data_IF_609534156145
#
_entry.id   IF_609534156145
#
_cell.length_a   1.000
_cell.length_b   1.000
_cell.length_c   1.000
_cell.angle_alpha   90.00
_cell.angle_beta   90.00
_cell.angle_gamma   90.00
#
_symmetry.space_group_name_H-M   'P 1'
#
loop_
_entity.id
_entity.type
_entity.pdbx_description
1 polymer ?
#
# COMPACT_ATOMS: atom_id res chain seq x y z
N UNK A 1 8.85 6.61 10.12
CA UNK A 1 8.62 5.84 9.31
C UNK A 1 8.31 6.80 8.02
N UNK A 2 8.41 6.47 6.84
CA UNK A 2 8.03 7.13 5.04
C UNK A 2 6.16 7.08 5.46
N UNK A 3 6.15 6.11 5.98
CA UNK A 3 4.52 5.98 5.63
C UNK A 3 3.62 7.52 6.35
N UNK A 4 3.91 6.80 7.60
CA UNK A 4 3.46 8.02 8.40
C UNK A 4 3.99 9.61 7.51
N UNK A 5 4.70 9.81 7.04
CA UNK A 5 4.67 11.17 6.27
C UNK A 5 4.19 11.04 5.28
N UNK A 6 3.38 10.18 4.58
CA UNK A 6 2.76 9.95 3.47
C UNK A 6 3.97 9.23 2.40
N UNK A 7 4.46 9.10 2.21
CA UNK A 7 5.73 8.76 1.24
C UNK A 7 5.71 7.03 1.34
N UNK A 8 5.27 6.42 0.28
CA UNK A 8 5.98 5.08 -0.05
C UNK A 8 6.66 4.74 -1.15
N UNK A 9 7.91 4.30 -0.19
CA UNK A 9 9.16 4.08 -1.51
C UNK A 9 8.94 2.82 -2.06
N UNK A 10 8.72 3.06 -3.27
CA UNK A 10 8.44 1.69 -4.55
C UNK A 10 9.73 1.37 -5.03
N UNK A 11 10.78 0.48 -4.95
CA UNK A 11 12.16 1.13 -5.06
C UNK A 11 13.35 1.80 -4.92
N UNK A 12 13.52 2.47 -5.79
CA UNK A 12 14.49 3.99 -5.83
C UNK A 12 13.52 5.04 -5.55
N UNK A 13 12.28 4.79 -5.71
CA UNK A 13 11.30 5.86 -6.11
C UNK A 13 10.26 6.32 -5.40
N UNK A 14 10.43 7.81 -4.75
CA UNK A 14 9.67 7.53 -3.47
C UNK A 14 8.39 8.48 -4.20
N UNK A 15 7.24 8.06 -4.08
CA UNK A 15 5.93 8.08 -3.81
C UNK A 15 4.86 8.97 -3.16
N UNK A 16 4.62 10.25 -3.29
CA UNK A 16 4.40 11.02 -2.40
C UNK A 16 2.98 11.70 -3.07
N UNK A 17 2.27 12.58 -2.53
CA UNK A 17 1.48 13.62 -2.86
C UNK A 17 1.61 14.33 -3.92
N UNK A 18 3.12 14.70 -4.26
CA UNK A 18 3.32 15.69 -5.34
C UNK A 18 4.06 14.80 -6.72
N UNK A 19 3.62 13.43 -6.33
CA UNK A 19 4.43 12.77 -7.41
C UNK A 19 3.48 12.96 -8.73
N UNK A 20 4.25 13.23 -9.86
CA UNK A 20 3.55 13.65 -11.41
C UNK A 20 3.58 12.34 -11.38
N UNK A 21 2.14 12.08 -12.34
CA UNK A 21 1.59 10.97 -13.11
C UNK A 21 2.62 10.23 -14.00
N UNK A 22 2.96 11.24 -14.76
CA UNK A 22 3.93 10.77 -15.95
C UNK A 22 5.06 10.32 -15.80
N UNK A 23 5.86 11.53 -14.61
CA UNK A 23 6.97 10.50 -14.18
C UNK A 23 7.15 9.51 -13.47
N UNK A 24 6.26 8.87 -12.63
CA UNK A 24 5.84 7.43 -11.90
C UNK A 24 5.90 6.54 -13.01
N UNK A 25 5.01 6.18 -14.39
CA UNK A 25 4.58 5.66 -15.29
C UNK A 25 5.83 5.30 -15.71
N UNK A 26 6.57 6.08 -16.40
CA UNK A 26 7.96 6.60 -16.90
C UNK A 26 9.04 5.29 -16.02
N UNK A 27 8.86 5.61 -14.79
CA UNK A 27 9.64 4.51 -14.02
C UNK A 27 9.28 3.37 -13.80
N UNK A 28 7.62 3.25 -13.73
CA UNK A 28 7.44 1.74 -13.61
C UNK A 28 7.86 1.06 -15.14
N UNK A 29 7.57 1.85 -16.19
CA UNK A 29 7.85 0.96 -17.47
C UNK A 29 9.32 0.98 -17.54
N UNK A 30 10.19 0.97 -16.70
CA UNK A 30 11.65 0.79 -16.80
C UNK A 30 11.81 -0.02 -15.61
N UNK A 31 10.84 -0.37 -14.84
CA UNK A 31 11.59 -1.16 -13.80
C UNK A 31 10.58 -2.15 -13.30
N UNK A 32 8.95 -2.09 -13.61
CA UNK A 32 8.10 -2.83 -13.33
C UNK A 32 7.06 -3.30 -14.71
N UNK A 33 6.60 -4.81 -14.42
CA UNK A 33 5.05 -5.00 -14.77
C UNK A 33 3.50 -4.52 -14.35
N UNK A 34 3.54 -3.84 -15.13
CA UNK A 34 2.14 -3.36 -14.15
C UNK A 34 0.66 -3.17 -15.49
N UNK A 35 -0.47 -3.35 -15.03
CA UNK A 35 -1.47 -2.97 -15.45
C UNK A 35 -1.81 -1.32 -15.17
N UNK A 36 -2.82 -0.62 -16.28
CA UNK A 36 -3.79 0.65 -16.42
C UNK A 36 -4.73 0.69 -16.64
N UNK A 37 -5.52 0.84 -15.54
CA UNK A 37 -7.07 1.12 -15.82
C UNK A 37 -7.56 2.78 -15.50
N UNK A 38 -8.19 3.02 -16.86
CA UNK A 38 -8.27 4.69 -16.87
C UNK A 38 -10.27 4.51 -16.92
N UNK A 39 -10.22 5.24 -15.64
CA UNK A 39 -11.88 6.02 -15.89
C UNK A 39 -12.03 7.11 -15.28
N UNK A 40 -12.80 8.14 -16.41
CA UNK A 40 -12.49 9.51 -16.38
C UNK A 40 -11.07 10.03 -15.99
N UNK A 41 -11.13 11.01 -15.30
CA UNK A 41 -9.62 11.83 -14.60
C UNK A 41 -8.69 10.51 -13.84
N UNK A 42 -9.28 9.53 -13.04
CA UNK A 42 -8.49 8.36 -12.80
C UNK A 42 -7.65 7.17 -13.54
N UNK A 43 -6.92 7.21 -12.97
CA UNK A 43 -5.92 6.19 -13.43
C UNK A 43 -5.09 5.37 -12.59
N UNK A 44 -5.57 4.27 -12.50
CA UNK A 44 -4.88 2.89 -11.44
C UNK A 44 -3.80 2.37 -12.28
N UNK A 45 -2.80 2.22 -11.69
CA UNK A 45 -1.65 1.52 -11.72
C UNK A 45 -1.66 0.29 -10.84
N UNK A 46 -1.47 -1.46 -11.12
CA UNK A 46 -1.24 -2.26 -10.40
C UNK A 46 -0.20 -2.91 -10.89
N UNK A 47 0.49 -3.11 -9.46
CA UNK A 47 2.00 -3.61 -10.22
C UNK A 47 1.52 -5.08 -10.38
N UNK A 48 2.14 -6.20 -11.21
CA UNK A 48 1.77 -7.60 -11.31
C UNK A 48 2.43 -8.32 -10.30
N UNK A 49 3.93 -8.13 -9.60
CA UNK A 49 4.64 -8.77 -8.81
C UNK A 49 4.70 -7.62 -7.48
N UNK A 50 5.28 -8.56 -6.26
CA UNK A 50 5.34 -7.75 -5.14
C UNK A 50 6.36 -6.82 -5.10
N UNK A 51 6.36 -6.08 -4.21
CA UNK A 51 7.74 -4.77 -3.94
C UNK A 51 7.92 -4.73 -2.89
N UNK A 52 8.76 -4.89 -2.42
CA UNK A 52 9.38 -4.17 -1.25
C UNK A 52 9.00 -2.98 -0.75
N UNK A 53 8.39 -2.87 0.19
CA UNK A 53 8.25 -1.58 0.88
C UNK A 53 8.63 -1.51 2.83
N UNK A 54 10.06 -0.79 2.49
CA UNK A 54 10.19 -0.87 4.35
C UNK A 54 10.79 -2.04 4.75
N UNK A 55 10.80 -2.81 4.18
CA UNK A 55 11.56 -4.66 4.53
C UNK A 55 10.69 -5.77 4.62
N UNK A 56 9.24 -5.17 4.12
CA UNK A 56 8.29 -6.37 3.88
C UNK A 56 7.45 -6.56 2.44
N UNK A 57 7.41 -7.33 1.67
CA UNK A 57 6.53 -7.34 -0.12
C UNK A 57 5.10 -7.06 0.30
N UNK A 58 5.01 -6.80 -0.68
CA UNK A 58 3.53 -5.86 -1.26
C UNK A 58 3.28 -5.82 -2.47
N UNK A 59 2.15 -6.41 -2.73
CA UNK A 59 1.24 -5.93 -3.66
C UNK A 59 1.05 -4.48 -3.89
N UNK A 60 1.46 -3.72 -4.59
CA UNK A 60 0.88 -2.56 -4.79
C UNK A 60 -0.19 -1.79 -6.03
N UNK A 61 -1.03 -0.64 -5.86
CA UNK A 61 -1.65 -0.44 -6.46
C UNK A 61 -1.81 1.36 -6.29
N UNK A 62 -1.84 1.59 -7.39
CA UNK A 62 -1.78 3.36 -6.97
C UNK A 62 -2.74 4.33 -8.17
N UNK A 63 -3.48 4.81 -7.28
CA UNK A 63 -4.68 5.43 -8.23
C UNK A 63 -4.28 6.97 -8.33
N UNK A 64 -4.16 7.55 -9.49
CA UNK A 64 -3.86 8.71 -9.80
C UNK A 64 -5.57 9.49 -9.73
N UNK A 65 -5.40 11.05 -9.01
CA UNK A 65 -6.52 11.65 -9.94
C UNK A 65 -5.90 12.90 -10.27
N UNK A 66 -6.05 12.85 -12.14
CA UNK A 66 -5.57 14.16 -12.89
C UNK A 66 -4.19 13.72 -12.79
N UNK A 67 -3.13 14.15 -12.29
CA UNK A 67 -2.06 14.19 -12.20
C UNK A 67 -1.12 13.47 -11.07
N UNK A 68 -1.81 13.76 -9.91
CA UNK A 68 -1.70 13.42 -8.80
C UNK A 68 -1.85 12.37 -8.14
N UNK A 69 -1.10 11.49 -7.08
CA UNK A 69 -1.76 10.74 -6.78
C UNK A 69 -2.83 10.75 -5.55
N UNK A 70 -3.74 9.91 -5.36
CA UNK A 70 -5.26 10.15 -4.64
C UNK A 70 -4.86 8.95 -3.52
N UNK A 71 -4.79 7.43 -4.23
CA UNK A 71 -4.66 6.23 -3.40
C UNK A 71 -3.41 5.60 -3.31
N UNK A 72 -2.84 4.89 -2.49
CA UNK A 72 -2.20 3.82 -2.55
C UNK A 72 -2.37 2.75 -2.03
N UNK A 73 -2.54 1.30 -2.35
CA UNK A 73 -3.05 0.40 -1.75
C UNK A 73 -1.56 -0.14 -1.90
N UNK A 74 -1.46 -1.12 -0.56
CA UNK A 74 -0.28 -2.20 -0.01
C UNK A 74 -1.24 -3.36 0.61
N UNK A 75 -1.01 -4.38 -0.12
CA UNK A 75 -1.94 -5.63 0.28
C UNK A 75 -0.73 -6.65 0.19
N UNK A 76 -0.59 -7.39 1.52
CA UNK A 76 0.45 -8.56 2.07
C UNK A 76 -0.29 -9.24 0.76
N UNK A 77 1.46 -10.71 0.55
CA UNK A 77 0.77 -11.85 0.27
C UNK A 77 -0.49 -12.04 0.25
N UNK A 78 -1.14 -13.18 -0.52
CA UNK A 78 -2.30 -13.68 0.09
C UNK A 78 -1.82 -15.08 1.05
N UNK A 79 -2.48 -15.46 1.51
CA UNK A 79 -2.57 -16.47 2.05
C UNK A 79 -1.54 -16.87 3.18
N UNK A 80 -1.36 -15.59 3.94
CA UNK A 80 0.25 -16.02 4.82
C UNK A 80 0.10 -17.03 6.01
N UNK A 81 0.86 -17.74 6.22
CA UNK A 81 1.04 -18.42 7.42
C UNK A 81 1.07 -17.59 8.62
N UNK A 82 0.91 -18.64 9.98
CA UNK A 82 0.87 -17.65 10.92
C UNK A 82 2.23 -17.15 11.41
N UNK A 83 3.15 -17.69 11.06
CA UNK A 83 4.39 -16.96 11.37
C UNK A 83 4.57 -15.41 10.35
N UNK A 84 4.57 -15.76 9.05
CA UNK A 84 4.44 -14.69 7.77
C UNK A 84 3.94 -13.49 8.64
N UNK A 85 2.10 -14.39 8.83
CA UNK A 85 1.47 -12.89 9.28
C UNK A 85 1.97 -12.55 10.51
N UNK A 86 2.29 -13.02 12.03
CA UNK A 86 2.97 -12.12 12.65
C UNK A 86 3.73 -10.72 12.40
N UNK A 87 4.58 -11.49 11.45
CA UNK A 87 5.67 -10.22 10.84
C UNK A 87 4.99 -9.14 10.39
N UNK A 88 4.09 -9.42 9.59
CA UNK A 88 3.02 -8.28 9.13
C UNK A 88 2.45 -7.25 9.87
N UNK A 89 1.94 -8.10 10.93
CA UNK A 89 0.83 -7.34 12.20
C UNK A 89 2.09 -7.12 13.21
N UNK A 90 3.17 -7.29 13.65
CA UNK A 90 3.99 -6.84 14.43
C UNK A 90 5.25 -5.60 13.70
N UNK A 91 5.20 -5.38 12.31
CA UNK A 91 5.64 -4.27 11.74
C UNK A 91 4.63 -3.53 11.58
N UNK A 92 3.26 -3.48 11.34
CA UNK A 92 2.29 -2.62 11.19
C UNK A 92 2.27 -1.69 12.78
N UNK A 93 2.28 -2.78 14.05
CA UNK A 93 2.08 -2.15 14.86
C UNK A 93 3.76 -1.60 15.63
N UNK A 94 4.81 -1.72 14.93
CA UNK A 94 6.03 -1.08 15.28
C UNK A 94 5.91 0.23 14.11
N UNK A 95 6.01 0.50 13.15
CA UNK A 95 5.94 1.70 12.29
C UNK A 95 4.99 2.20 11.92
N UNK A 96 3.86 1.82 12.26
CA UNK A 96 2.34 2.97 12.17
C UNK A 96 1.75 3.04 13.79
N UNK A 97 2.04 2.17 14.78
CA UNK A 97 1.42 2.20 16.15
C UNK A 97 -0.04 1.94 15.89
N UNK A 98 -0.47 1.23 15.16
CA UNK A 98 -2.03 0.92 15.22
C UNK A 98 -2.20 -0.70 15.58
N UNK A 99 -3.01 -1.22 16.20
CA UNK A 99 -3.84 -2.49 17.03
C UNK A 99 -4.47 -2.92 15.69
N UNK A 100 -4.22 -4.46 15.50
CA UNK A 100 -5.15 -4.84 14.20
C UNK A 100 -6.56 -5.52 14.82
N UNK A 101 -7.34 -5.74 14.46
CA UNK A 101 -8.76 -5.92 14.35
C UNK A 101 -9.14 -6.88 13.26
N UNK A 102 -9.72 -8.16 13.30
CA UNK A 102 -10.14 -8.68 12.28
C UNK A 102 -11.37 -8.47 11.58
N UNK A 103 -11.29 -8.06 10.45
CA UNK A 103 -12.03 -7.45 9.50
C UNK A 103 -12.99 -6.07 10.03
N UNK A 104 -11.39 -5.59 10.74
CA UNK A 104 -11.82 -4.07 11.00
C UNK A 104 -11.09 -3.08 10.49
N UNK A 105 -11.10 -1.50 9.72
CA UNK A 105 -10.56 -0.80 9.07
C UNK A 105 -10.07 0.06 10.51
N UNK A 106 -8.47 0.63 10.96
CA UNK A 106 -8.02 1.21 11.81
C UNK A 106 -7.74 2.30 10.88
N UNK A 107 -8.08 3.69 11.49
CA UNK A 107 -7.34 4.78 10.65
C UNK A 107 -6.30 5.66 11.41
N UNK A 108 -5.85 6.34 10.50
CA UNK A 108 -4.76 7.35 11.56
C UNK A 108 -4.68 9.05 10.32
N UNK A 109 -4.75 9.80 11.37
CA UNK A 109 -5.24 10.40 10.12
C UNK A 109 -3.77 11.59 10.61
N UNK A 110 -3.16 12.72 9.50
CA UNK A 110 -2.22 13.11 9.39
C UNK A 110 -2.95 14.59 8.59
N UNK A 111 -1.64 15.54 8.33
CA UNK A 111 -2.10 16.80 7.34
C UNK A 111 -2.04 16.29 6.12
N UNK A 112 -1.39 15.54 5.38
CA UNK A 112 -1.46 15.05 4.04
C UNK A 112 -2.69 14.09 3.83
N UNK A 113 -3.23 13.56 4.85
CA UNK A 113 -4.19 12.37 4.64
C UNK A 113 -4.43 11.63 5.58
N UNK A 114 -4.84 10.10 5.34
CA UNK A 114 -4.97 9.55 6.00
C UNK A 114 -4.09 8.07 5.83
N UNK A 115 -4.07 6.98 6.99
CA UNK A 115 -3.25 5.89 6.85
C UNK A 115 -5.09 4.69 7.35
N UNK A 116 -4.96 4.11 6.52
CA UNK A 116 -5.96 2.86 7.02
C UNK A 116 -5.02 1.49 6.71
N UNK A 117 -5.68 0.21 7.78
CA UNK A 117 -5.51 -1.05 7.77
C UNK A 117 -6.38 -1.48 7.95
N UNK A 118 -6.36 -2.55 7.55
CA UNK A 118 -7.71 -3.56 8.02
C UNK A 118 -6.89 -4.87 7.65
N UNK A 119 -7.38 -6.02 9.17
CA UNK A 119 -6.70 -7.58 8.62
C UNK A 119 -8.13 -8.44 8.41
N UNK A 120 -7.51 -9.18 7.56
CA UNK A 120 -8.48 -10.08 7.24
C UNK A 120 -7.83 -11.56 7.57
N UNK A 121 -8.45 -12.08 8.23
CA UNK A 121 -8.10 -13.25 8.67
C UNK A 121 -9.35 -14.71 8.79
N UNK A 122 -8.96 -15.57 8.36
CA UNK A 122 -9.87 -16.77 7.90
C UNK A 122 -9.69 -17.90 9.26
N UNK A 123 -10.58 -18.33 10.28
CA UNK A 123 -10.63 -18.83 11.42
C UNK A 123 -9.95 -20.12 10.91
N UNK A 124 -10.67 -20.67 10.17
CA UNK A 124 -10.32 -22.14 9.66
C UNK A 124 -9.41 -22.43 9.17
N UNK A 125 -8.47 -21.67 8.23
CA UNK A 125 -7.01 -21.96 7.59
C UNK A 125 -6.08 -21.34 8.42
N UNK A 126 -6.40 -20.56 9.59
CA UNK A 126 -5.07 -19.77 10.44
C UNK A 126 -4.18 -18.76 9.16
N UNK A 127 -5.02 -18.17 8.19
CA UNK A 127 -4.52 -17.80 6.68
C UNK A 127 -4.48 -16.40 7.19
N UNK A 128 -3.94 -15.09 6.46
CA UNK A 128 -4.73 -14.00 6.92
C UNK A 128 -3.70 -13.22 5.82
N UNK A 129 -4.46 -11.86 5.66
CA UNK A 129 -4.09 -10.80 4.35
C UNK A 129 -4.41 -9.53 5.41
N UNK A 130 -2.96 -8.70 5.04
CA UNK A 130 -3.31 -7.14 5.69
C UNK A 130 -3.35 -6.20 4.20
N UNK A 131 -4.22 -5.28 4.33
CA UNK A 131 -4.53 -4.41 3.67
C UNK A 131 -3.98 -2.63 3.93
N UNK A 132 -3.26 -2.27 3.34
CA UNK A 132 -2.85 -0.56 3.68
C UNK A 132 -3.39 0.40 2.96
N UNK A 133 -4.21 1.47 3.37
CA UNK A 133 -4.33 2.67 2.11
C UNK A 133 -3.78 3.77 2.79
N UNK A 134 -3.23 4.42 1.60
CA UNK A 134 -2.53 5.77 2.00
C UNK A 134 -3.62 6.12 0.96
N UNK A 135 -4.20 7.39 2.02
CA UNK A 135 -5.39 8.08 0.94
C UNK A 135 -4.81 9.57 1.18
N UNK A 136 -4.31 10.15 0.02
CA UNK A 136 -4.23 11.40 0.08
C UNK A 136 -5.16 12.44 0.22
N UNK A 137 -5.06 13.64 0.86
CA UNK A 137 -6.38 14.78 0.70
C UNK A 137 -6.17 15.50 -0.80
#
# INVERSE_FOLDING_TARGET
MSLCKGTVKIGKKNLKRGTNKYFFKRYLKKNYEFTVSEFKDRNKFELLEPVNVEGLDFFVDVEFKGIRPKEIDLRSIDNLEKYQFERYEQWVSNNLGLYLENSKWKNKKFNWGNLSVKLSKTVKEDLGCITIKVIYK
#
